data_IF_392411725288
#
_entry.id   IF_392411725288
#
_cell.length_a   1.000
_cell.length_b   1.000
_cell.length_c   1.000
_cell.angle_alpha   90.00
_cell.angle_beta   90.00
_cell.angle_gamma   90.00
#
_symmetry.space_group_name_H-M   'P 1'
#
loop_
_entity.id
_entity.type
_entity.pdbx_description
1 polymer ?
#
# COMPACT_ATOMS: atom_id res chain seq x y z
N UNK A 1 -21.14 6.36 15.50
CA UNK A 1 -20.37 6.08 14.26
C UNK A 1 -18.85 6.09 14.70
N UNK A 2 -17.92 5.36 14.41
CA UNK A 2 -16.73 4.80 14.87
C UNK A 2 -15.55 4.81 13.29
N UNK A 3 -14.82 4.89 13.00
CA UNK A 3 -13.82 4.42 12.13
C UNK A 3 -12.30 4.01 12.58
N UNK A 4 -12.16 2.77 12.09
CA UNK A 4 -10.66 2.36 12.45
C UNK A 4 -9.36 2.33 11.34
N UNK A 5 -8.57 2.13 11.60
CA UNK A 5 -7.61 1.97 10.93
C UNK A 5 -6.64 0.75 11.62
N UNK A 6 -6.44 -0.49 11.11
CA UNK A 6 -5.15 -1.27 11.19
C UNK A 6 -4.53 -1.55 10.14
N UNK A 7 -2.92 -1.48 10.91
CA UNK A 7 -2.08 -1.86 9.78
C UNK A 7 -1.45 -3.08 10.46
N UNK A 8 -2.00 -4.07 9.69
CA UNK A 8 -1.74 -5.34 9.76
C UNK A 8 -0.15 -5.98 9.59
N UNK A 9 0.55 -6.21 10.76
CA UNK A 9 1.98 -6.99 10.80
C UNK A 9 2.46 -7.87 9.07
N UNK A 10 2.62 -7.08 8.07
CA UNK A 10 2.40 -7.31 6.92
C UNK A 10 4.19 -7.91 6.38
N UNK A 11 4.95 -7.82 7.22
CA UNK A 11 6.21 -7.77 7.16
C UNK A 11 6.81 -6.85 6.46
N UNK A 12 7.69 -7.06 5.18
CA UNK A 12 7.89 -5.79 4.36
C UNK A 12 6.79 -4.84 3.71
N UNK A 13 5.63 -5.28 3.48
CA UNK A 13 4.53 -5.56 2.49
C UNK A 13 3.61 -4.40 2.75
N UNK A 14 2.64 -4.17 2.51
CA UNK A 14 1.32 -3.65 3.27
C UNK A 14 0.12 -4.82 3.25
N UNK A 15 -0.79 -4.24 4.36
CA UNK A 15 -2.24 -5.34 3.94
C UNK A 15 -2.58 -4.20 5.53
N UNK A 16 -3.78 -3.69 4.80
CA UNK A 16 -4.26 -2.48 5.75
C UNK A 16 -5.91 -2.94 6.04
N UNK A 17 -6.27 -2.87 7.01
CA UNK A 17 -7.79 -2.91 6.96
C UNK A 17 -8.73 -1.47 8.14
N UNK A 18 -9.59 -0.92 6.96
CA UNK A 18 -10.22 0.06 7.88
C UNK A 18 -11.66 -0.18 7.74
N UNK A 19 -12.02 0.02 8.93
CA UNK A 19 -13.80 -0.61 9.30
C UNK A 19 -14.13 0.48 9.76
N UNK A 20 -15.70 1.08 8.91
CA UNK A 20 -16.61 1.96 9.72
C UNK A 20 -17.64 1.55 9.85
N UNK A 21 -17.49 1.72 11.59
CA UNK A 21 -19.19 1.38 12.23
C UNK A 21 -20.25 2.33 12.38
N UNK A 22 -21.56 2.04 11.31
CA UNK A 22 -22.06 3.09 11.98
C UNK A 22 -24.13 2.48 12.07
N UNK A 23 -24.54 2.61 12.60
CA UNK A 23 -26.43 2.21 12.31
C UNK A 23 -26.37 0.71 12.57
N UNK A 24 -25.26 0.07 13.66
CA UNK A 24 -25.00 -1.07 13.72
C UNK A 24 -24.76 -2.24 12.51
N UNK A 25 -24.59 -1.19 11.24
CA UNK A 25 -23.40 -1.88 10.66
C UNK A 25 -22.01 -1.72 10.31
N UNK A 26 -21.15 -2.65 9.82
CA UNK A 26 -20.13 -2.10 9.37
C UNK A 26 -19.64 -2.44 8.00
N UNK A 27 -18.82 -1.64 7.61
CA UNK A 27 -18.25 -1.66 6.28
C UNK A 27 -16.61 -2.26 6.35
N UNK A 28 -16.18 -2.93 5.86
CA UNK A 28 -14.98 -3.54 6.12
C UNK A 28 -14.24 -2.99 4.28
N UNK A 29 -13.01 -2.72 4.30
CA UNK A 29 -12.50 -2.21 3.56
C UNK A 29 -10.41 -3.05 4.00
N UNK A 30 -10.31 -4.12 2.98
CA UNK A 30 -9.07 -4.57 2.63
C UNK A 30 -8.32 -3.73 1.71
N UNK A 31 -6.71 -3.14 1.88
CA UNK A 31 -6.07 -2.92 1.21
C UNK A 31 -4.82 -3.16 1.17
N UNK A 32 -4.56 -4.18 0.03
CA UNK A 32 -3.57 -5.03 0.24
C UNK A 32 -3.11 -6.51 1.11
N UNK A 33 -2.60 -7.26 0.81
CA UNK A 33 -2.83 -8.84 1.26
C UNK A 33 -1.30 -9.26 2.08
N UNK A 34 -0.48 -8.03 2.02
CA UNK A 34 1.15 -8.48 2.05
C UNK A 34 1.96 -9.58 1.38
N UNK A 35 3.06 -9.99 1.92
CA UNK A 35 3.47 -11.35 1.39
C UNK A 35 2.68 -12.47 2.09
N UNK A 36 2.86 -13.87 1.12
CA UNK A 36 2.20 -15.09 1.27
C UNK A 36 2.21 -15.01 3.16
N UNK A 37 2.79 -15.03 3.76
CA UNK A 37 3.06 -15.11 5.21
C UNK A 37 2.03 -14.43 6.09
N UNK A 38 1.46 -13.59 5.19
CA UNK A 38 0.98 -12.15 6.40
C UNK A 38 -0.90 -13.02 6.45
N UNK A 39 -1.15 -14.02 5.43
CA UNK A 39 -2.29 -15.15 5.58
C UNK A 39 -2.01 -16.11 6.53
N UNK A 40 -1.24 -16.49 6.08
CA UNK A 40 -0.43 -17.56 6.71
C UNK A 40 0.16 -18.77 5.96
N UNK A 41 1.43 -19.98 6.85
CA UNK A 41 2.47 -20.80 6.40
C UNK A 41 1.63 -21.97 6.50
N UNK A 42 1.60 -22.63 5.53
CA UNK A 42 1.17 -24.11 5.21
C UNK A 42 2.27 -24.87 6.03
N UNK A 43 3.62 -25.03 5.72
CA UNK A 43 4.48 -25.58 6.23
C UNK A 43 4.84 -26.37 7.86
N UNK A 44 4.85 -27.39 8.01
CA UNK A 44 5.13 -27.46 9.47
C UNK A 44 3.74 -27.00 10.59
N UNK A 45 4.25 -26.49 11.64
CA UNK A 45 2.96 -25.81 12.74
C UNK A 45 2.36 -24.33 12.13
N UNK A 46 1.36 -25.03 11.22
CA UNK A 46 0.16 -23.83 10.74
C UNK A 46 -0.13 -22.53 11.87
N UNK A 47 0.70 -21.27 11.40
CA UNK A 47 0.60 -20.12 12.11
C UNK A 47 -0.19 -19.14 11.29
N UNK A 48 -1.14 -18.78 11.96
CA UNK A 48 -2.31 -17.63 11.21
C UNK A 48 -1.70 -16.62 11.09
N UNK A 49 -1.33 -16.12 9.85
CA UNK A 49 -1.15 -14.68 9.83
C UNK A 49 -1.78 -13.47 10.08
N UNK A 50 -1.57 -12.67 10.42
CA UNK A 50 -2.41 -11.15 10.61
C UNK A 50 -3.42 -10.74 9.84
N UNK A 51 -3.21 -10.98 8.39
CA UNK A 51 -4.31 -10.81 7.66
C UNK A 51 -5.46 -12.10 8.05
N UNK A 52 -5.21 -13.13 8.12
CA UNK A 52 -5.78 -14.08 8.35
C UNK A 52 -6.73 -13.67 10.02
N UNK A 53 -6.31 -13.77 11.03
CA UNK A 53 -6.58 -13.08 11.91
C UNK A 53 -7.82 -12.43 12.12
N UNK A 54 -7.45 -10.80 11.11
CA UNK A 54 -8.30 -10.43 11.03
C UNK A 54 -9.33 -10.55 10.29
N UNK A 55 -9.33 -11.74 9.73
CA UNK A 55 -10.63 -11.83 8.52
C UNK A 55 -11.08 -13.50 9.15
N UNK A 56 -11.09 -13.77 10.39
CA UNK A 56 -11.55 -14.69 11.35
C UNK A 56 -12.06 -14.04 12.12
N UNK A 57 -11.41 -12.30 12.55
CA UNK A 57 -12.48 -11.80 13.76
C UNK A 57 -13.69 -10.98 12.71
N UNK A 58 -13.75 -10.83 11.58
CA UNK A 58 -14.65 -10.14 10.22
C UNK A 58 -15.78 -11.32 10.68
N UNK A 59 -15.55 -12.40 10.00
CA UNK A 59 -16.48 -13.71 10.23
C UNK A 59 -16.76 -14.23 11.51
N UNK A 60 -16.23 -14.26 13.05
CA UNK A 60 -16.88 -13.98 13.79
C UNK A 60 -18.25 -13.43 14.35
N UNK A 61 -17.79 -11.94 13.59
CA UNK A 61 -18.90 -10.75 13.69
C UNK A 61 -20.37 -11.13 12.93
N UNK A 62 -19.93 -12.28 12.04
CA UNK A 62 -21.04 -12.41 10.90
C UNK A 62 -21.17 -10.97 9.64
N UNK A 63 -19.83 -10.33 9.34
CA UNK A 63 -19.82 -9.38 8.49
C UNK A 63 -18.72 -10.30 7.31
N UNK A 64 -18.88 -9.37 6.51
CA UNK A 64 -17.95 -9.24 5.05
C UNK A 64 -16.75 -8.53 4.87
N UNK A 65 -15.96 -8.67 4.20
CA UNK A 65 -15.19 -7.62 3.35
C UNK A 65 -15.55 -6.71 2.49
N UNK A 66 -16.39 -5.85 2.15
CA UNK A 66 -17.39 -5.24 1.24
C UNK A 66 -16.35 -4.64 0.03
N UNK A 67 -15.13 -4.12 0.22
CA UNK A 67 -14.25 -3.42 -0.16
C UNK A 67 -12.50 -4.28 -0.17
N UNK A 68 -12.35 -4.89 -0.93
CA UNK A 68 -10.70 -5.46 -1.51
C UNK A 68 -10.26 -4.43 -2.34
N UNK A 69 -8.99 -3.96 -2.26
CA UNK A 69 -8.17 -2.60 -2.99
C UNK A 69 -6.91 -3.68 -3.10
N UNK A 70 -6.25 -4.69 -4.27
CA UNK A 70 -4.88 -4.81 -4.45
C UNK A 70 -4.37 -3.27 -5.18
N UNK A 71 -3.60 -2.35 -4.52
CA UNK A 71 -3.01 -1.25 -5.03
C UNK A 71 -1.74 -1.79 -6.20
N UNK A 72 -1.22 -2.82 -6.16
CA UNK A 72 -0.27 -2.98 -7.36
C UNK A 72 -0.08 -4.77 -6.97
N UNK A 73 0.63 -4.82 -8.34
CA UNK A 73 1.40 -6.20 -8.01
C UNK A 73 2.01 -6.85 -7.89
N UNK A 74 3.44 -6.30 -7.19
CA UNK A 74 4.12 -6.97 -6.35
C UNK A 74 3.90 -7.68 -5.16
N UNK A 75 5.24 -8.46 -5.02
CA UNK A 75 4.68 -9.71 -4.29
C UNK A 75 4.24 -9.70 -2.65
N UNK A 76 4.62 -8.38 -2.77
CA UNK A 76 4.19 -7.83 -0.91
C UNK A 76 3.20 -7.07 -0.53
N UNK A 77 2.53 -7.05 -1.69
CA UNK A 77 1.02 -6.60 -1.79
C UNK A 77 0.23 -7.90 -2.42
N UNK A 78 -0.05 -8.58 -2.89
CA UNK A 78 -0.57 -9.24 -3.84
C UNK A 78 -0.59 -10.52 -3.14
N UNK A 79 0.30 -11.46 -2.74
CA UNK A 79 0.68 -12.75 -1.91
C UNK A 79 -0.54 -13.34 -0.79
N UNK A 80 -0.37 -12.64 0.37
CA UNK A 80 -1.41 -12.58 0.98
C UNK A 80 -2.87 -12.82 0.58
N UNK A 81 -3.60 -12.14 -0.27
CA UNK A 81 -4.92 -11.90 -0.74
C UNK A 81 -4.36 -13.38 -1.94
N UNK A 82 -3.24 -13.54 -3.01
CA UNK A 82 -4.09 -15.30 -3.40
C UNK A 82 -4.21 -15.85 -2.33
N UNK A 83 -3.27 -16.07 -1.30
CA UNK A 83 -3.90 -16.99 -0.25
C UNK A 83 -5.07 -17.18 0.23
N UNK A 84 -5.82 -15.82 0.34
CA UNK A 84 -6.92 -15.67 1.17
C UNK A 84 -8.27 -16.21 0.70
N UNK A 85 -8.01 -15.72 -0.87
CA UNK A 85 -8.62 -16.09 -1.85
C UNK A 85 -8.83 -17.35 -1.98
N UNK A 86 -7.83 -17.89 -2.59
CA UNK A 86 -7.68 -19.41 -2.48
C UNK A 86 -8.33 -20.66 -0.30
N UNK A 87 -8.34 -19.92 -0.10
CA UNK A 87 -8.39 -20.60 1.44
C UNK A 87 -10.38 -20.39 1.40
N UNK A 88 -11.13 -21.91 1.50
CA UNK A 88 -12.45 -21.72 1.37
C UNK A 88 -12.75 -20.91 2.81
N UNK A 89 -13.51 -20.52 3.13
CA UNK A 89 -14.82 -19.66 3.92
C UNK A 89 -13.93 -18.34 4.17
N UNK A 90 -12.82 -17.72 3.16
CA UNK A 90 -12.05 -16.20 3.28
C UNK A 90 -12.39 -15.51 2.14
N UNK A 91 -11.38 -15.10 1.67
CA UNK A 91 -11.80 -13.79 0.55
C UNK A 91 -12.64 -14.32 -0.56
N UNK A 92 -12.82 -15.53 -1.06
CA UNK A 92 -13.39 -16.04 -2.49
C UNK A 92 -15.24 -16.07 -1.76
N UNK A 93 -15.39 -16.12 -0.65
CA UNK A 93 -16.71 -16.42 0.18
C UNK A 93 -17.40 -14.91 0.93
N UNK A 94 -16.02 -14.18 1.10
CA UNK A 94 -16.37 -13.25 2.05
C UNK A 94 -16.55 -11.66 1.18
N UNK A 95 -15.62 -11.61 -0.02
CA UNK A 95 -15.16 -10.03 -0.56
C UNK A 95 -16.35 -10.07 -1.52
N UNK A 96 -17.01 -8.54 -1.19
CA UNK A 96 -18.27 -8.70 -2.16
C UNK A 96 -17.64 -7.58 -3.43
N UNK A 97 -16.65 -6.86 -3.36
CA UNK A 97 -15.89 -6.73 -4.69
C UNK A 97 -14.54 -6.21 -4.63
N UNK A 98 -14.11 -6.08 -5.40
CA UNK A 98 -12.49 -6.01 -5.71
C UNK A 98 -12.14 -5.15 -6.74
N UNK A 99 -11.33 -3.95 -6.54
CA UNK A 99 -10.47 -3.53 -7.36
C UNK A 99 -9.17 -3.17 -7.29
N UNK A 100 -8.60 -4.15 -8.98
CA UNK A 100 -7.72 -4.41 -9.41
C UNK A 100 -7.43 -4.10 -11.02
N UNK A 101 -6.37 -3.05 -10.92
CA UNK A 101 -5.89 -2.91 -12.33
C UNK A 101 -4.54 -4.07 -13.02
N UNK A 102 -5.82 -5.29 -13.63
CA UNK A 102 -5.19 -6.01 -13.98
C UNK A 102 -5.07 -6.31 -15.79
N UNK A 103 -4.33 -7.46 -16.18
CA UNK A 103 -4.07 -7.04 -17.77
C UNK A 103 -4.97 -6.90 -18.74
N UNK A 104 -6.02 -8.18 -18.51
CA UNK A 104 -7.10 -7.75 -19.55
C UNK A 104 -8.01 -6.59 -19.18
N UNK A 105 -8.10 -5.65 -18.00
CA UNK A 105 -9.09 -4.53 -18.29
C UNK A 105 -7.86 -3.31 -18.58
N UNK A 106 -6.49 -3.39 -18.56
CA UNK A 106 -5.84 -2.13 -18.93
C UNK A 106 -6.07 -2.35 -20.33
N UNK A 107 -6.06 -3.73 -21.44
CA UNK A 107 -5.83 -3.72 -22.27
C UNK A 107 -7.27 -3.32 -23.08
N UNK A 108 -8.46 -3.58 -22.56
CA UNK A 108 -9.87 -3.30 -22.59
C UNK A 108 -10.32 -1.99 -22.54
N UNK A 109 -9.20 -1.09 -22.14
CA UNK A 109 -9.41 0.39 -21.64
C UNK A 109 -8.71 0.98 -22.42
N UNK A 110 -7.71 0.93 -22.91
CA UNK A 110 -6.71 1.00 -23.99
C UNK A 110 -7.36 0.79 -25.51
N UNK A 111 -8.02 -0.06 -25.72
CA UNK A 111 -8.42 -0.94 -26.49
C UNK A 111 -7.72 -1.69 -27.78
N UNK A 112 -6.30 -2.10 -27.18
CA UNK A 112 -5.12 -2.81 -27.49
C UNK A 112 -5.14 -4.50 -27.15
N UNK A 113 -4.83 -5.40 -28.21
CA UNK A 113 -4.47 -6.67 -27.39
C UNK A 113 -4.12 -7.12 -26.11
N UNK A 114 -4.80 -7.97 -25.43
CA UNK A 114 -4.15 -8.58 -24.31
C UNK A 114 -2.58 -9.27 -24.56
N UNK A 115 -1.92 -9.25 -23.76
CA UNK A 115 -0.82 -10.09 -23.98
C UNK A 115 -0.47 -10.87 -22.95
N UNK A 116 -0.87 -12.55 -23.58
CA UNK A 116 -1.57 -13.16 -22.52
C UNK A 116 0.08 -13.38 -21.25
N UNK A 117 1.21 -13.24 -21.54
CA UNK A 117 2.26 -13.08 -20.56
C UNK A 117 1.85 -11.95 -19.42
N UNK A 118 0.97 -11.00 -19.38
CA UNK A 118 0.83 -10.23 -18.68
C UNK A 118 -0.09 -10.85 -17.31
N UNK A 119 -0.85 -11.78 -17.97
CA UNK A 119 -1.56 -12.61 -16.51
C UNK A 119 -0.63 -12.80 -15.36
N UNK A 120 -0.90 -12.20 -14.22
CA UNK A 120 -0.33 -12.47 -13.29
C UNK A 120 -0.50 -13.74 -12.56
N UNK A 121 0.34 -14.51 -12.49
CA UNK A 121 0.99 -16.10 -12.05
C UNK A 121 0.67 -16.12 -10.37
N UNK A 122 -0.29 -17.35 -10.48
CA UNK A 122 -0.28 -17.61 -8.97
C UNK A 122 1.05 -18.56 -8.51
N UNK A 123 1.78 -18.03 -7.66
CA UNK A 123 2.99 -19.03 -7.07
C UNK A 123 2.09 -19.67 -6.00
N UNK A 124 2.34 -20.97 -5.76
CA UNK A 124 1.88 -21.73 -4.28
C UNK A 124 2.54 -21.78 -3.68
N UNK A 125 4.37 -21.21 -4.09
CA UNK A 125 5.21 -21.94 -3.16
C UNK A 125 5.49 -20.71 -2.33
N UNK A 126 6.87 -20.96 -1.21
CA UNK A 126 8.00 -20.16 -0.50
C UNK A 126 8.95 -19.86 -1.24
N UNK A 127 9.11 -20.40 -2.20
CA UNK A 127 10.71 -20.36 -3.19
C UNK A 127 10.27 -20.04 -4.37
N UNK A 128 11.15 -19.32 -5.22
CA UNK A 128 11.36 -18.12 -6.40
C UNK A 128 10.65 -19.72 -7.79
N UNK A 129 11.53 -20.43 -6.97
CA UNK A 129 11.32 -21.19 -8.14
C UNK A 129 10.66 -22.65 -8.60
N UNK A 130 8.95 -22.43 -7.87
CA UNK A 130 8.14 -23.36 -7.42
C UNK A 130 7.33 -22.37 -8.53
N UNK A 131 7.73 -22.57 -9.58
CA UNK A 131 6.81 -21.50 -10.59
C UNK A 131 5.92 -22.88 -11.33
N UNK A 132 4.63 -22.28 -12.24
CA UNK A 132 4.33 -22.22 -13.88
C UNK A 132 3.17 -23.77 -13.70
N UNK A 133 3.07 -24.97 -12.91
CA UNK A 133 2.80 -25.87 -13.22
C UNK A 133 1.26 -26.01 -13.09
N UNK A 134 0.54 -25.28 -12.62
CA UNK A 134 -0.83 -24.69 -12.49
C UNK A 134 -1.37 -23.34 -12.58
N UNK A 135 -1.11 -22.85 -13.19
CA UNK A 135 -1.24 -21.09 -13.13
C UNK A 135 -2.41 -20.62 -13.42
N UNK A 136 -3.87 -20.84 -12.75
CA UNK A 136 -4.73 -20.09 -12.27
C UNK A 136 -4.05 -18.41 -12.01
N UNK A 137 -4.02 -17.60 -12.73
CA UNK A 137 -4.05 -16.27 -12.54
C UNK A 137 -4.90 -15.65 -11.78
N UNK A 138 -4.64 -14.21 -10.97
CA UNK A 138 -5.48 -13.93 -9.72
C UNK A 138 -6.70 -13.25 -10.35
N UNK A 139 -6.60 -12.54 -11.80
CA UNK A 139 -7.65 -12.64 -12.37
C UNK A 139 -8.67 -13.51 -12.86
N UNK A 140 -8.12 -14.76 -13.14
CA UNK A 140 -8.89 -16.21 -13.37
C UNK A 140 -9.82 -16.25 -11.99
N UNK A 141 -8.99 -16.35 -11.16
CA UNK A 141 -9.92 -16.49 -9.60
C UNK A 141 -10.77 -14.89 -9.49
N UNK A 142 -10.72 -13.99 -9.54
CA UNK A 142 -11.53 -13.26 -9.75
C UNK A 142 -12.62 -12.50 -10.36
N UNK A 143 -12.39 -13.94 -12.15
CA UNK A 143 -13.61 -13.56 -12.67
C UNK A 143 -14.39 -14.67 -12.58
N UNK A 144 -14.27 -16.33 -11.84
CA UNK A 144 -14.45 -17.27 -11.48
C UNK A 144 -15.41 -16.48 -10.47
N UNK A 145 -15.09 -15.90 -9.58
CA UNK A 145 -16.40 -14.91 -8.26
C UNK A 145 -17.01 -14.33 -8.10
N UNK A 146 -16.96 -13.66 -9.62
CA UNK A 146 -18.25 -12.18 -10.45
C UNK A 146 -18.06 -10.92 -8.79
N UNK A 147 -16.78 -11.23 -8.02
CA UNK A 147 -16.83 -9.83 -7.31
C UNK A 147 -15.83 -8.65 -7.53
N UNK A 148 -15.03 -8.53 -8.59
CA UNK A 148 -14.34 -8.25 -9.49
C UNK A 148 -14.80 -7.03 -10.47
N UNK A 149 -14.49 -6.12 -9.81
CA UNK A 149 -14.42 -4.63 -10.84
C UNK A 149 -13.82 -4.30 -11.79
N UNK A 150 -14.22 -4.61 -13.19
CA UNK A 150 -13.60 -4.96 -14.22
C UNK A 150 -13.12 -3.54 -14.91
N UNK A 151 -13.88 -2.33 -14.41
CA UNK A 151 -13.41 -1.12 -14.65
C UNK A 151 -12.27 -1.10 -14.11
N UNK A 152 -11.33 -0.04 -15.08
CA UNK A 152 -10.09 0.00 -14.71
C UNK A 152 -10.31 1.52 -13.44
N UNK A 153 -9.26 1.24 -12.44
CA UNK A 153 -9.33 2.37 -11.16
C UNK A 153 -8.00 3.48 -12.07
N UNK A 154 -8.31 4.51 -12.49
CA UNK A 154 -7.12 5.27 -12.80
C UNK A 154 -7.46 7.17 -12.33
N UNK A 155 -6.40 7.68 -12.21
CA UNK A 155 -6.48 9.04 -11.73
C UNK A 155 -7.62 9.88 -12.29
N UNK A 156 -7.78 10.95 -11.39
CA UNK A 156 -8.82 11.64 -11.31
C UNK A 156 -10.39 11.16 -11.37
N UNK A 157 -11.08 9.91 -11.09
CA UNK A 157 -11.93 9.10 -11.01
C UNK A 157 -12.66 9.57 -9.72
N UNK A 158 -13.28 9.41 -9.45
CA UNK A 158 -14.49 9.99 -8.43
C UNK A 158 -15.12 8.38 -7.32
N UNK A 159 -14.90 7.63 -6.71
CA UNK A 159 -15.84 6.72 -6.65
C UNK A 159 -15.96 6.90 -5.32
N UNK A 160 -17.55 6.27 -5.30
CA UNK A 160 -18.06 6.03 -4.07
C UNK A 160 -18.46 4.28 -3.62
N UNK A 161 -18.08 3.82 -2.23
CA UNK A 161 -17.62 2.58 -2.44
C UNK A 161 -18.80 2.44 -0.54
N UNK A 162 -19.92 2.31 -0.35
CA UNK A 162 -20.33 1.86 1.20
C UNK A 162 -20.77 3.75 1.56
N UNK A 163 -19.74 3.82 2.80
CA UNK A 163 -19.91 4.99 3.76
C UNK A 163 -18.35 5.78 2.98
N UNK A 164 -17.61 5.37 1.93
CA UNK A 164 -16.82 5.88 1.59
C UNK A 164 -16.43 6.65 0.43
N UNK A 165 -15.89 7.99 0.24
CA UNK A 165 -15.70 8.44 -0.89
C UNK A 165 -14.01 8.48 -1.18
N UNK A 166 -13.70 8.09 -2.46
CA UNK A 166 -12.68 7.72 -3.08
C UNK A 166 -12.15 8.95 -4.24
N UNK A 167 -11.29 9.29 -4.01
CA UNK A 167 -10.14 10.71 -4.99
C UNK A 167 -9.32 9.92 -5.41
N UNK A 168 -9.21 9.36 -6.80
CA UNK A 168 -8.03 8.31 -7.15
C UNK A 168 -7.23 9.91 -7.73
N UNK A 169 -5.97 9.45 -7.28
CA UNK A 169 -4.44 9.61 -7.45
C UNK A 169 -3.79 9.35 -8.57
N UNK A 170 -3.20 7.90 -8.87
CA UNK A 170 -2.44 7.16 -9.14
C UNK A 170 -3.13 6.17 -9.80
N UNK A 171 -3.32 5.11 -10.72
CA UNK A 171 -2.05 5.23 -11.40
C UNK A 171 -2.66 6.28 -12.58
N UNK A 172 -1.38 6.98 -13.83
CA UNK A 172 -2.23 7.42 -14.61
C UNK A 172 -2.17 6.73 -15.73
N UNK A 173 -3.02 7.20 -17.05
CA UNK A 173 -2.87 6.37 -18.27
C UNK A 173 -1.47 6.21 -18.69
N UNK A 174 -0.60 7.08 -18.34
CA UNK A 174 0.75 6.51 -18.77
C UNK A 174 1.57 6.00 -17.87
N UNK A 175 1.34 5.80 -16.94
CA UNK A 175 1.31 5.12 -15.76
C UNK A 175 1.52 3.38 -16.17
N UNK A 176 -0.46 3.15 -16.54
CA UNK A 176 -0.58 2.27 -17.18
C UNK A 176 -0.19 1.78 -18.24
N UNK A 177 -0.06 2.21 -19.06
CA UNK A 177 0.57 1.79 -20.45
C UNK A 177 1.80 1.30 -20.74
N UNK A 178 2.78 2.30 -19.15
CA UNK A 178 4.18 1.47 -18.91
C UNK A 178 4.15 0.19 -18.43
N UNK A 179 3.15 0.17 -17.68
CA UNK A 179 2.91 -1.65 -16.73
C UNK A 179 2.72 -2.56 -18.12
N UNK A 180 1.54 -2.06 -19.35
CA UNK A 180 1.05 -2.91 -19.82
C UNK A 180 2.46 -3.46 -21.23
N UNK A 181 3.31 -2.38 -21.19
CA UNK A 181 4.25 -2.70 -22.15
C UNK A 181 5.53 -3.64 -21.67
N UNK A 182 5.78 -3.17 -20.36
CA UNK A 182 6.65 -4.09 -19.69
C UNK A 182 6.72 -4.92 -18.99
N UNK A 183 5.55 -5.75 -18.86
CA UNK A 183 5.11 -6.84 -17.74
C UNK A 183 5.55 -8.21 -18.29
N UNK A 184 6.01 -8.40 -19.56
CA UNK A 184 6.61 -9.96 -19.62
C UNK A 184 8.27 -9.75 -19.28
N UNK A 185 8.67 -8.73 -19.23
CA UNK A 185 10.11 -8.51 -19.05
C UNK A 185 10.66 -8.41 -17.67
N UNK A 186 9.85 -8.05 -16.58
CA UNK A 186 10.23 -7.71 -15.51
C UNK A 186 9.88 -8.88 -14.83
N UNK A 187 10.94 -10.16 -14.73
CA UNK A 187 10.95 -11.16 -14.02
C UNK A 187 11.83 -10.70 -12.45
N UNK A 188 10.57 -10.96 -11.58
CA UNK A 188 10.88 -10.30 -9.90
C UNK A 188 12.07 -10.68 -10.12
N UNK A 189 12.97 -9.52 -10.15
CA UNK A 189 14.49 -9.97 -10.17
C UNK A 189 14.29 -10.54 -8.39
N UNK A 190 14.75 -11.42 -8.22
CA UNK A 190 15.32 -12.11 -6.98
C UNK A 190 16.28 -11.40 -6.99
N UNK A 191 16.01 -10.76 -5.19
CA UNK A 191 17.52 -10.19 -4.51
C UNK A 191 18.74 -9.11 -5.35
N UNK A 192 18.39 -8.16 -5.99
CA UNK A 192 19.53 -7.42 -5.92
C UNK A 192 19.93 -7.08 -4.69
N UNK A 193 21.44 -7.46 -3.80
CA UNK A 193 21.36 -7.44 -2.25
C UNK A 193 21.11 -6.28 -2.02
N UNK A 194 19.98 -5.96 -1.11
CA UNK A 194 18.77 -4.70 -0.87
C UNK A 194 19.98 -3.62 -0.71
N UNK A 195 19.56 -2.12 -1.03
CA UNK A 195 20.17 -0.69 -0.87
C UNK A 195 20.16 -0.88 1.39
N UNK A 196 21.53 -1.09 1.59
CA UNK A 196 21.30 -1.11 2.92
C UNK A 196 20.66 0.20 3.49
N UNK A 197 19.72 0.34 4.31
CA UNK A 197 19.25 1.49 5.40
C UNK A 197 20.75 2.39 5.52
N UNK A 198 19.74 4.06 5.74
CA UNK A 198 20.81 5.22 5.90
C UNK A 198 20.62 5.18 7.39
N UNK A 199 20.71 4.57 8.09
CA UNK A 199 20.38 4.78 9.74
C UNK A 199 22.07 5.33 10.44
N UNK A 200 22.92 4.65 9.53
CA UNK A 200 23.89 4.99 9.79
C UNK A 200 24.38 6.82 10.09
N UNK A 201 23.51 7.48 8.79
CA UNK A 201 23.53 8.57 8.45
C UNK A 201 23.17 9.88 9.66
N UNK A 202 23.27 10.84 9.67
CA UNK A 202 22.43 11.74 10.93
C UNK A 202 21.13 12.82 9.79
N UNK A 203 19.96 12.64 10.71
CA UNK A 203 18.93 13.85 9.74
C UNK A 203 19.61 15.46 9.30
N UNK A 204 20.81 15.71 9.81
CA UNK A 204 20.85 17.04 9.17
C UNK A 204 22.17 16.48 8.24
N UNK A 205 22.71 15.48 8.12
CA UNK A 205 23.63 15.63 7.22
C UNK A 205 22.84 14.55 6.01
N UNK A 206 21.73 14.09 6.07
CA UNK A 206 20.79 13.73 5.27
C UNK A 206 20.32 14.80 4.11
N UNK A 207 19.82 15.84 5.21
CA UNK A 207 19.09 17.31 4.63
C UNK A 207 19.88 17.99 3.89
N UNK A 208 20.96 18.26 4.15
CA UNK A 208 21.95 18.83 3.52
C UNK A 208 22.49 18.18 2.18
N UNK A 209 22.56 17.03 2.27
CA UNK A 209 22.56 16.07 0.99
C UNK A 209 21.66 15.55 0.45
N UNK A 210 20.35 16.36 0.22
CA UNK A 210 19.11 15.70 0.12
C UNK A 210 19.13 15.79 -1.37
N UNK A 211 19.16 14.29 -2.76
CA UNK A 211 18.96 14.25 -3.82
C UNK A 211 18.03 13.51 -4.00
N UNK A 212 17.02 13.73 -4.51
CA UNK A 212 15.89 13.15 -4.70
C UNK A 212 16.24 12.30 -5.92
N UNK A 213 16.12 10.86 -5.84
CA UNK A 213 16.13 9.80 -7.25
C UNK A 213 14.27 9.05 -7.23
N UNK A 214 13.98 9.31 -8.65
CA UNK A 214 12.58 8.87 -8.75
C UNK A 214 13.12 7.42 -8.61
N UNK A 215 11.97 7.07 -8.42
CA UNK A 215 11.25 5.11 -8.25
C UNK A 215 11.44 5.44 -10.05
N UNK A 216 11.55 4.06 -10.45
CA UNK A 216 10.78 3.58 -11.82
C UNK A 216 10.31 2.42 -11.88
N UNK A 217 10.13 1.37 -11.10
CA UNK A 217 9.13 0.19 -11.39
C UNK A 217 8.13 0.60 -12.00
N UNK A 218 7.73 0.40 -13.09
CA UNK A 218 6.48 0.03 -13.47
C UNK A 218 5.30 -0.17 -12.71
N UNK A 219 5.27 -1.56 -11.91
CA UNK A 219 4.73 -1.94 -11.14
C UNK A 219 4.23 -0.92 -9.86
N UNK A 220 5.26 -0.25 -9.14
CA UNK A 220 4.79 0.26 -8.22
C UNK A 220 4.28 1.59 -8.71
N UNK A 221 4.87 2.33 -10.14
CA UNK A 221 3.89 3.49 -10.90
C UNK A 221 2.25 3.08 -11.29
N UNK A 222 1.68 2.01 -11.08
CA UNK A 222 0.61 1.43 -11.27
C UNK A 222 -0.13 1.43 -10.23
N UNK A 223 0.41 1.71 -9.05
CA UNK A 223 -0.46 1.73 -7.58
C UNK A 223 -1.37 2.31 -7.89
N UNK A 224 -2.58 1.83 -7.45
CA UNK A 224 -4.00 2.91 -6.88
C UNK A 224 -3.74 3.28 -5.84
N UNK A 225 -3.70 4.90 -5.54
CA UNK A 225 -3.49 5.76 -4.60
C UNK A 225 -4.45 6.60 -4.82
N UNK A 226 -5.16 6.99 -3.18
CA UNK A 226 -6.00 7.76 -3.34
C UNK A 226 -6.47 8.37 -1.78
N UNK A 227 -7.41 9.49 -2.12
CA UNK A 227 -7.80 10.14 -1.06
C UNK A 227 -8.91 9.31 -0.35
N UNK A 228 -8.99 8.81 0.72
CA UNK A 228 -10.35 8.19 1.34
C UNK A 228 -10.88 9.39 2.08
N UNK A 229 -12.14 9.57 1.96
CA UNK A 229 -12.75 10.81 2.89
C UNK A 229 -13.83 10.06 3.39
N UNK A 230 -14.18 10.21 5.01
CA UNK A 230 -15.34 9.30 5.54
C UNK A 230 -15.32 10.42 6.75
N UNK A 231 -17.05 11.11 6.51
CA UNK A 231 -17.80 11.99 7.53
C UNK A 231 -17.06 13.59 7.37
N UNK A 232 -16.19 14.01 8.30
CA UNK A 232 -15.42 14.98 8.43
C UNK A 232 -13.56 14.52 7.93
N UNK A 233 -13.35 13.33 7.96
CA UNK A 233 -11.57 12.93 7.94
C UNK A 233 -11.00 12.20 6.56
N UNK A 234 -10.19 12.56 6.48
CA UNK A 234 -9.37 12.46 5.06
C UNK A 234 -8.00 11.47 5.42
N UNK A 235 -7.66 10.83 4.31
CA UNK A 235 -6.72 9.46 4.76
C UNK A 235 -6.15 9.58 3.57
N UNK A 236 -4.84 9.78 3.26
CA UNK A 236 -4.37 9.42 2.35
C UNK A 236 -3.20 8.05 1.74
N UNK A 237 -3.84 7.26 1.34
CA UNK A 237 -3.29 6.72 0.91
C UNK A 237 -2.48 6.26 -0.66
N UNK A 238 -1.27 5.86 -0.70
CA UNK A 238 -0.22 5.82 -1.99
C UNK A 238 0.50 4.92 -1.92
N UNK A 239 -0.08 3.35 -1.65
CA UNK A 239 0.50 2.37 -1.97
C UNK A 239 2.13 2.69 -2.26
N UNK A 240 2.43 1.87 -3.56
CA UNK A 240 3.78 2.27 -3.89
C UNK A 240 3.77 3.48 -5.19
N UNK A 241 2.69 4.21 -4.93
CA UNK A 241 3.06 4.77 -6.66
C UNK A 241 4.46 6.31 -6.28
N UNK A 242 4.68 6.70 -7.51
CA UNK A 242 5.50 7.83 -7.93
C UNK A 242 4.97 9.10 -7.11
N UNK A 243 6.09 9.83 -6.18
CA UNK A 243 5.88 11.46 -5.75
C UNK A 243 5.24 11.96 -6.65
N UNK A 244 6.02 11.97 -7.99
CA UNK A 244 5.86 12.87 -8.87
C UNK A 244 4.41 12.47 -9.96
N UNK A 245 3.93 11.82 -9.63
CA UNK A 245 2.58 11.17 -10.17
C UNK A 245 1.32 12.10 -9.58
N UNK A 246 1.83 11.69 -7.70
CA UNK A 246 0.62 12.31 -6.76
C UNK A 246 0.76 14.12 -6.87
N UNK A 247 1.68 14.40 -7.13
CA UNK A 247 2.29 15.84 -7.16
C UNK A 247 1.06 16.13 -8.62
N UNK A 248 1.13 16.01 -9.49
CA UNK A 248 0.36 16.22 -10.66
C UNK A 248 -0.86 16.12 -10.96
N UNK A 249 -1.25 15.29 -9.77
CA UNK A 249 -2.93 15.04 -9.49
C UNK A 249 -3.13 15.54 -8.87
N UNK A 250 -2.50 16.30 -7.25
CA UNK A 250 -2.70 17.40 -6.49
C UNK A 250 -2.84 18.15 -6.80
N UNK A 251 -2.19 18.65 -8.48
CA UNK A 251 -2.23 20.25 -8.75
C UNK A 251 -3.05 20.38 -9.74
N UNK A 252 -3.10 19.62 -10.53
CA UNK A 252 -5.09 18.84 -11.26
C UNK A 252 -6.23 19.19 -10.10
N UNK A 253 -6.08 19.07 -8.68
CA UNK A 253 -7.38 19.39 -8.00
C UNK A 253 -7.22 20.24 -7.60
N UNK A 254 -6.08 21.45 -7.98
CA UNK A 254 -6.51 22.63 -7.23
C UNK A 254 -5.37 22.70 -6.25
N UNK A 255 -4.99 21.82 -5.84
CA UNK A 255 -3.88 21.96 -4.07
C UNK A 255 -2.29 22.56 -4.56
N UNK A 256 -1.55 23.76 -4.36
CA UNK A 256 -0.59 24.69 -4.04
C UNK A 256 0.06 24.52 -2.91
N UNK A 257 1.45 24.96 -2.78
CA UNK A 257 1.93 25.66 -1.34
C UNK A 257 0.90 26.15 -0.80
N UNK A 258 0.45 27.25 -1.71
CA UNK A 258 -0.23 27.91 -0.16
C UNK A 258 -1.98 27.47 -0.39
N UNK A 259 -2.22 26.63 -0.98
CA UNK A 259 -3.47 26.01 -0.80
C UNK A 259 -3.60 24.61 -0.94
N UNK A 260 -2.81 23.75 0.33
CA UNK A 260 -2.69 22.54 0.63
C UNK A 260 -3.70 21.55 0.55
N UNK A 261 -3.37 20.16 0.11
CA UNK A 261 -4.44 19.18 0.42
C UNK A 261 -3.99 18.76 2.02
N UNK A 262 -5.54 19.14 3.08
CA UNK A 262 -5.26 18.87 3.85
C UNK A 262 -5.97 17.41 4.83
N UNK A 263 -5.05 16.61 5.60
CA UNK A 263 -5.66 15.73 5.67
C UNK A 263 -5.47 14.89 7.08
N UNK A 264 -5.80 14.01 7.70
CA UNK A 264 -5.30 13.84 9.13
C UNK A 264 -4.47 12.49 8.92
N UNK A 265 -4.49 11.73 8.05
CA UNK A 265 -3.18 10.70 7.75
C UNK A 265 -2.46 10.49 6.31
N UNK A 266 -1.13 9.96 6.50
CA UNK A 266 -0.77 10.10 4.74
C UNK A 266 -0.09 8.25 5.49
N UNK A 267 -0.60 7.51 5.15
CA UNK A 267 0.35 6.12 4.72
C UNK A 267 1.12 6.32 3.62
N UNK A 268 2.59 6.47 4.30
CA UNK A 268 3.33 6.86 2.78
C UNK A 268 4.45 5.63 1.85
N UNK A 269 4.27 5.91 1.09
CA UNK A 269 4.54 5.47 -0.39
C UNK A 269 5.89 4.28 -0.23
N UNK A 270 5.53 3.31 -0.81
CA UNK A 270 6.71 2.27 -1.21
C UNK A 270 7.10 1.96 0.69
N UNK A 271 6.36 2.06 1.57
CA UNK A 271 6.96 1.61 3.17
C UNK A 271 7.98 2.75 3.32
N UNK A 272 7.85 3.73 3.20
CA UNK A 272 8.80 5.14 3.17
C UNK A 272 9.97 5.05 2.27
N UNK A 273 9.82 4.63 1.17
CA UNK A 273 11.17 5.20 0.21
C UNK A 273 11.53 6.39 0.04
N UNK A 274 12.48 6.45 0.07
CA UNK A 274 13.44 7.93 -0.12
C UNK A 274 13.02 8.44 -1.43
N UNK A 275 12.66 7.24 -2.45
CA UNK A 275 12.06 7.56 -3.93
C UNK A 275 11.19 8.18 -4.17
N UNK A 276 9.77 7.66 -3.11
CA UNK A 276 8.55 7.81 -3.47
C UNK A 276 7.99 8.86 -2.52
N UNK A 277 8.85 9.50 -1.86
CA UNK A 277 8.72 10.58 -0.52
C UNK A 277 9.53 12.46 -1.57
N UNK A 278 9.03 13.08 -2.15
CA UNK A 278 9.63 14.10 -2.14
C UNK A 278 9.29 15.26 -1.65
N UNK A 279 10.29 16.13 -1.33
CA UNK A 279 9.88 17.91 -0.71
C UNK A 279 8.73 18.14 -1.64
N UNK A 280 8.60 18.56 -2.63
CA UNK A 280 7.36 19.15 -3.74
C UNK A 280 6.22 18.14 -3.29
N UNK A 281 6.29 16.95 -2.88
CA UNK A 281 4.86 16.29 -2.82
C UNK A 281 4.32 16.72 -1.64
N UNK A 282 5.91 16.74 -0.09
CA UNK A 282 4.89 17.23 1.30
C UNK A 282 4.57 18.41 1.56
N UNK A 283 5.18 19.59 0.44
CA UNK A 283 4.80 20.87 0.12
C UNK A 283 3.41 21.42 -0.46
N UNK A 284 2.97 20.35 -1.16
CA UNK A 284 1.46 20.17 -1.39
C UNK A 284 0.46 19.88 -0.54
N UNK A 285 1.00 18.87 0.67
CA UNK A 285 0.05 18.07 1.58
C UNK A 285 0.07 19.15 3.41
N UNK A 286 -0.90 18.98 3.76
CA UNK A 286 -0.95 19.03 5.16
C UNK A 286 -1.46 18.47 5.91
N UNK A 287 -0.17 17.58 6.39
CA UNK A 287 -0.77 16.20 7.55
C UNK A 287 0.25 16.39 8.77
N UNK A 288 -0.39 15.73 9.49
CA UNK A 288 0.85 16.01 11.39
C UNK A 288 0.86 14.07 11.24
N UNK A 289 0.13 13.37 10.54
CA UNK A 289 0.32 12.17 11.29
C UNK A 289 0.58 10.73 9.64
N UNK A 290 1.79 10.42 10.22
CA UNK A 290 2.61 9.95 8.92
C UNK A 290 2.51 8.02 8.77
N UNK A 291 2.11 6.98 8.07
CA UNK A 291 2.17 5.97 8.73
C UNK A 291 3.49 5.27 7.71
N UNK A 292 3.93 4.48 8.76
CA UNK A 292 4.96 3.33 7.77
C UNK A 292 4.60 1.74 8.40
N UNK A 293 5.22 1.18 7.17
CA UNK A 293 4.57 0.10 7.41
C UNK A 293 5.45 -1.20 6.75
N UNK A 294 6.90 -1.71 7.55
CA UNK A 294 7.91 -1.85 7.30
C UNK A 294 8.35 -2.65 8.40
N UNK A 295 8.33 -4.18 8.49
CA UNK A 295 9.72 -4.39 9.52
C UNK A 295 11.06 -4.26 9.02
N UNK A 296 11.50 -3.45 7.93
CA UNK A 296 13.12 -3.04 8.20
C UNK A 296 13.85 -4.38 6.87
N UNK A 297 12.88 -5.55 7.37
CA UNK A 297 13.97 -6.66 6.41
C UNK A 297 14.44 -6.70 4.85
N UNK A 298 13.91 -5.90 4.52
CA UNK A 298 14.30 -5.76 2.98
C UNK A 298 14.23 -4.22 2.48
N UNK A 299 15.05 -3.80 1.48
CA UNK A 299 15.05 -2.46 0.86
C UNK A 299 15.52 -1.63 1.34
N UNK A 300 16.21 -2.23 2.66
CA UNK A 300 16.82 -0.79 3.52
C UNK A 300 15.05 0.22 4.01
N UNK A 301 14.44 0.02 4.02
CA UNK A 301 13.21 0.59 3.94
C UNK A 301 12.59 0.44 5.66
N UNK A 302 12.33 1.47 6.10
CA UNK A 302 12.21 2.63 5.26
C UNK A 302 13.22 3.81 5.71
N UNK A 303 13.67 4.57 4.44
CA UNK A 303 14.79 5.25 4.59
C UNK A 303 14.76 6.10 5.38
N UNK A 304 15.89 6.56 6.61
CA UNK A 304 15.80 7.91 7.38
C UNK A 304 15.52 9.25 6.68
N UNK A 305 16.26 9.48 5.09
CA UNK A 305 16.33 10.47 4.89
C UNK A 305 14.50 10.66 4.68
N UNK A 306 13.98 9.94 4.42
CA UNK A 306 12.28 10.16 4.19
C UNK A 306 11.94 10.99 5.42
N UNK A 307 12.17 10.17 6.77
CA UNK A 307 12.04 10.87 8.16
C UNK A 307 12.11 12.34 7.90
N UNK A 308 13.49 12.53 7.52
CA UNK A 308 14.40 13.62 7.54
C UNK A 308 13.52 14.65 6.82
N UNK A 309 12.83 14.88 5.53
CA UNK A 309 12.09 15.51 5.23
C UNK A 309 10.75 15.71 5.59
N UNK A 310 10.17 15.22 6.37
CA UNK A 310 8.59 14.65 6.82
C UNK A 310 9.03 15.24 8.69
N UNK A 311 10.49 15.24 8.95
CA UNK A 311 10.63 15.89 10.30
C UNK A 311 10.73 17.18 10.12
N UNK A 312 11.19 17.77 9.11
CA UNK A 312 11.59 19.19 8.72
C UNK A 312 10.73 20.01 8.32
N UNK A 313 10.08 19.05 7.38
CA UNK A 313 8.62 20.14 7.05
C UNK A 313 7.75 20.92 7.79
N UNK A 314 7.77 19.91 9.14
CA UNK A 314 6.72 20.69 10.00
C UNK A 314 7.11 20.18 11.61
N UNK A 315 7.40 20.85 12.15
CA UNK A 315 8.02 20.51 13.53
C UNK A 315 7.12 19.89 14.45
N UNK A 316 5.61 19.75 13.98
CA UNK A 316 4.36 19.14 14.66
C UNK A 316 4.39 17.57 14.04
N UNK A 317 4.73 17.22 12.95
CA UNK A 317 4.67 15.56 12.36
C UNK A 317 5.27 14.74 12.75
N UNK A 318 4.22 13.79 13.20
CA UNK A 318 4.61 12.53 13.41
C UNK A 318 4.47 11.13 13.19
N UNK A 319 5.88 10.43 13.17
CA UNK A 319 5.80 8.93 12.29
C UNK A 319 5.31 8.03 13.12
N UNK A 320 4.41 6.85 12.61
CA UNK A 320 4.15 6.39 13.49
C UNK A 320 4.73 4.73 12.56
N UNK A 321 5.17 4.01 13.53
CA UNK A 321 5.62 2.94 12.65
C UNK A 321 4.81 1.24 13.35
N UNK A 322 4.45 0.91 12.38
CA UNK A 322 3.92 -0.69 13.17
C UNK A 322 4.77 -2.10 13.20
N UNK A 323 5.71 -1.66 13.12
CA UNK A 323 7.09 -1.95 13.79
C UNK A 323 7.92 -1.52 14.59
N UNK A 324 7.91 -1.94 15.63
CA UNK A 324 8.86 -1.43 17.08
C UNK A 324 10.30 -1.35 16.52
N UNK A 325 10.84 -2.82 16.64
CA UNK A 325 12.09 -2.84 15.95
C UNK A 325 12.86 -1.51 14.86
N UNK A 326 12.03 -1.27 13.99
CA UNK A 326 12.38 -0.22 12.95
C UNK A 326 12.63 1.07 14.25
N UNK A 327 11.65 1.44 14.72
CA UNK A 327 11.77 3.02 15.69
C UNK A 327 12.25 2.55 16.31
N UNK A 328 13.15 1.87 17.04
CA UNK A 328 14.05 1.65 18.25
C UNK A 328 15.44 1.66 17.17
N UNK A 329 15.58 1.13 16.01
CA UNK A 329 17.11 1.13 15.21
C UNK A 329 17.18 2.39 14.35
N UNK A 330 16.41 3.53 14.34
CA UNK A 330 16.45 4.60 13.02
C UNK A 330 16.96 5.87 13.07
N UNK A 331 16.95 6.08 14.50
CA UNK A 331 17.51 6.81 15.26
C UNK A 331 19.22 7.00 15.53
N UNK A 332 19.81 7.95 15.40
CA UNK A 332 21.55 7.83 16.39
C UNK A 332 21.43 8.20 17.61
N UNK A 333 22.01 8.29 18.19
CA UNK A 333 21.79 8.35 20.03
C UNK A 333 22.04 9.89 20.25
N UNK A 334 22.92 10.52 19.22
CA UNK A 334 23.17 11.90 18.93
C UNK A 334 21.43 13.21 18.73
N UNK A 335 20.62 11.63 18.58
CA UNK A 335 18.67 12.80 17.62
C UNK A 335 18.10 12.53 19.10
N UNK A 336 18.49 11.09 19.46
CA UNK A 336 17.01 10.67 20.57
C UNK A 336 16.58 11.31 20.99
N UNK A 337 17.20 12.96 21.44
CA UNK A 337 16.59 13.74 22.26
C UNK A 337 15.51 15.11 21.61
N UNK A 338 16.21 15.65 20.41
CA UNK A 338 15.44 16.07 19.67
C UNK A 338 14.17 15.17 18.47
N UNK A 339 14.18 13.73 18.46
CA UNK A 339 13.04 13.16 17.51
C UNK A 339 12.02 12.56 17.91
N UNK A 340 12.96 12.16 19.27
CA UNK A 340 12.01 10.73 19.95
C UNK A 340 10.67 10.95 19.85
N UNK A 341 10.18 12.12 20.24
CA UNK A 341 8.93 12.11 20.71
C UNK A 341 7.29 12.46 19.54
N UNK A 342 8.46 12.75 18.46
CA UNK A 342 8.23 12.67 17.25
C UNK A 342 7.67 11.13 16.04
N UNK A 343 8.53 10.01 17.06
CA UNK A 343 8.49 8.87 16.69
C UNK A 343 7.64 7.89 17.49
N UNK A 344 6.70 7.44 16.51
CA UNK A 344 5.80 6.71 17.80
C UNK A 344 5.49 4.82 17.22
N UNK A 345 5.38 3.98 17.98
CA UNK A 345 5.27 2.55 17.70
C UNK A 345 3.35 2.52 18.07
N UNK A 346 2.87 2.42 16.69
CA UNK A 346 1.71 1.62 16.88
C UNK A 346 1.06 0.60 16.71
N UNK A 347 1.50 -0.09 17.94
CA UNK A 347 0.85 -1.45 18.31
C UNK A 347 -0.90 -1.89 18.28
N UNK A 348 -1.56 -1.00 18.39
CA UNK A 348 -3.36 -1.20 17.74
C UNK A 348 -3.27 -0.36 16.58
N UNK A 349 -4.97 -0.37 16.71
CA UNK A 349 -5.85 0.26 15.46
C UNK A 349 -5.73 1.69 15.75
N UNK A 350 -5.66 3.06 14.76
CA UNK A 350 -5.85 4.47 14.83
C UNK A 350 -7.13 4.31 15.00
N UNK A 351 -8.23 4.91 15.52
CA UNK A 351 -9.86 5.38 15.60
C UNK A 351 -10.00 6.77 15.20
N UNK A 352 -10.19 6.87 14.28
CA UNK A 352 -10.37 7.76 13.46
C UNK A 352 -12.00 8.88 13.96
#
# INVERSE_FOLDING_TARGET
MATTIRLLAASYGDSILVSHSSGGSTFNLLIDGGPAKTFGISSGRRRHGPLRIALDEIKEKGQDVDLVILTHIDSDHIQGLIRAFKAEGYLGDLAKRVWLNASSNISNYFNEAEIPENAIPFSTGDSPETSVSEGKTFEQTLSDLDCWRREVIVAEQVLIEGPFKFTILSPTDKNLRKLHCIWPVERFSADTAGERNDYHQSITDLLENDTFSKDRSPANGSSIAFILEIEQKKILFLGDSYACTIVESLEKLGYTKENKLSVDYVKLSHHGSHSNTSVEMLDLIECRNYLITTDGTRHGHPHKRTLARILNAHSDNIIYFNYENVLKGILLTSEVTSYQSRLQWLNREIQI
#
